data_IF_440459923882
#
_entry.id   IF_440459923882
#
_cell.length_a   1.000
_cell.length_b   1.000
_cell.length_c   1.000
_cell.angle_alpha   90.00
_cell.angle_beta   90.00
_cell.angle_gamma   90.00
#
_symmetry.space_group_name_H-M   'P 1'
#
loop_
_entity.id
_entity.type
_entity.pdbx_description
1 polymer ?
#
# COMPACT_ATOMS: atom_id res chain seq x y z
N UNK A 1 1.27 13.57 -1.03
CA UNK A 1 2.66 13.33 -1.36
C UNK A 1 3.49 12.54 -1.68
N UNK A 2 3.02 11.19 -0.67
CA UNK A 2 3.87 9.65 -1.00
C UNK A 2 3.06 9.12 -2.55
N UNK A 3 1.99 9.54 -2.99
CA UNK A 3 1.50 8.75 -4.11
C UNK A 3 1.86 9.54 -5.27
N UNK A 4 2.47 10.68 -5.13
CA UNK A 4 3.20 11.56 -6.29
C UNK A 4 4.49 10.72 -6.65
N UNK A 5 5.49 10.79 -5.15
CA UNK A 5 6.44 10.55 -5.14
C UNK A 5 6.45 8.84 -6.07
N UNK A 6 5.73 7.85 -5.48
CA UNK A 6 5.30 6.91 -6.36
C UNK A 6 4.76 6.62 -7.81
N UNK A 7 4.11 8.07 -8.22
CA UNK A 7 3.46 8.11 -9.50
C UNK A 7 4.54 8.74 -10.69
N UNK A 8 5.91 9.38 -9.85
CA UNK A 8 7.01 9.35 -10.37
C UNK A 8 8.19 8.25 -10.90
N UNK A 9 7.88 7.61 -9.63
CA UNK A 9 9.11 6.57 -9.86
C UNK A 9 8.26 5.44 -10.65
N UNK A 10 7.12 5.88 -10.88
CA UNK A 10 6.52 4.35 -11.63
C UNK A 10 6.75 5.25 -13.28
N UNK A 11 5.95 6.11 -13.46
CA UNK A 11 6.49 6.49 -14.45
C UNK A 11 8.04 6.92 -15.30
N UNK A 12 9.00 7.24 -14.54
CA UNK A 12 10.24 7.31 -14.90
C UNK A 12 10.79 5.45 -15.40
N UNK A 13 10.04 4.89 -14.50
CA UNK A 13 10.60 3.06 -14.56
C UNK A 13 9.72 2.80 -16.13
N UNK A 14 8.98 3.26 -16.31
CA UNK A 14 7.95 2.90 -17.97
C UNK A 14 8.62 3.94 -18.93
N UNK A 15 9.01 4.82 -18.63
CA UNK A 15 10.12 5.41 -20.02
C UNK A 15 11.49 4.48 -20.03
N UNK A 16 11.98 3.83 -18.67
CA UNK A 16 12.89 3.64 -18.85
C UNK A 16 12.85 1.97 -19.52
N UNK A 17 12.32 1.45 -20.83
CA UNK A 17 11.23 0.41 -21.13
C UNK A 17 11.96 -1.04 -20.59
N UNK A 18 10.94 -1.65 -20.14
CA UNK A 18 10.94 -3.01 -19.95
C UNK A 18 12.13 -3.64 -18.98
N UNK A 19 12.82 -3.27 -18.20
CA UNK A 19 13.90 -3.75 -17.44
C UNK A 19 13.52 -3.98 -15.88
N UNK A 20 13.20 -5.00 -15.82
CA UNK A 20 12.52 -5.21 -13.95
C UNK A 20 13.90 -4.65 -13.22
N UNK A 21 15.10 -4.88 -13.58
CA UNK A 21 16.46 -4.19 -13.34
C UNK A 21 16.61 -2.78 -13.36
N UNK A 22 16.22 -2.38 -14.05
CA UNK A 22 15.78 -0.61 -14.33
C UNK A 22 15.41 0.10 -12.75
N UNK A 23 14.29 -0.40 -12.67
CA UNK A 23 13.43 -0.16 -11.35
C UNK A 23 14.20 -0.54 -10.23
N UNK A 24 15.16 -1.74 -10.16
CA UNK A 24 15.88 -1.79 -9.04
C UNK A 24 16.88 -0.47 -8.82
N UNK A 25 17.45 -0.66 -10.16
CA UNK A 25 19.02 0.92 -9.86
C UNK A 25 17.84 2.05 -9.48
N UNK A 26 17.11 2.59 -10.48
CA UNK A 26 16.47 3.73 -10.13
C UNK A 26 16.04 4.33 -8.82
N UNK A 27 15.34 3.09 -7.69
CA UNK A 27 15.07 3.19 -6.39
C UNK A 27 16.49 3.30 -5.54
N UNK A 28 17.51 2.35 -5.79
CA UNK A 28 18.60 2.46 -4.78
C UNK A 28 19.52 3.80 -5.20
N UNK A 29 19.18 4.10 -6.78
CA UNK A 29 20.05 5.67 -6.91
C UNK A 29 19.31 6.77 -6.27
N UNK A 30 17.88 6.69 -6.50
CA UNK A 30 17.64 7.87 -5.10
C UNK A 30 17.32 7.28 -4.12
N UNK A 31 17.45 6.46 -3.63
CA UNK A 31 17.70 5.90 -1.94
C UNK A 31 19.24 6.78 -2.08
N UNK A 32 19.85 6.51 -2.37
CA UNK A 32 21.26 6.84 -2.28
C UNK A 32 21.59 8.45 -2.45
N UNK A 33 21.11 9.27 -3.30
CA UNK A 33 20.89 10.42 -3.41
C UNK A 33 20.10 10.98 -1.90
N UNK A 34 18.98 10.90 -1.82
CA UNK A 34 18.20 11.61 -0.65
C UNK A 34 17.76 10.79 0.36
N UNK A 35 18.33 9.86 0.69
CA UNK A 35 18.15 9.83 2.15
C UNK A 35 19.39 10.30 3.16
N UNK A 36 20.49 10.77 2.32
CA UNK A 36 21.43 11.56 3.12
C UNK A 36 21.00 12.73 3.46
N UNK A 37 20.24 13.51 2.65
CA UNK A 37 19.46 14.61 2.63
C UNK A 37 18.10 14.59 3.74
N UNK A 38 17.16 14.03 3.65
CA UNK A 38 15.98 13.91 3.81
C UNK A 38 15.71 12.44 4.85
N UNK A 39 16.61 11.61 5.14
CA UNK A 39 16.65 10.95 6.26
C UNK A 39 15.91 9.22 6.03
N UNK A 40 15.28 8.50 6.65
CA UNK A 40 14.97 7.12 6.88
C UNK A 40 13.41 7.36 5.93
N UNK A 41 12.96 8.36 5.55
CA UNK A 41 11.93 8.57 4.53
C UNK A 41 12.21 8.19 3.15
N UNK A 42 13.87 8.39 2.66
CA UNK A 42 13.81 7.94 1.18
C UNK A 42 14.86 6.52 1.18
N UNK A 43 14.48 5.69 2.16
CA UNK A 43 15.25 4.34 2.01
C UNK A 43 14.34 3.58 1.11
N UNK A 44 15.33 2.84 0.23
CA UNK A 44 14.66 1.97 -0.54
C UNK A 44 13.74 1.04 -0.28
N UNK A 45 13.71 0.58 0.81
CA UNK A 45 12.22 0.23 1.54
C UNK A 45 10.80 1.32 1.22
N UNK A 46 11.06 2.11 1.88
CA UNK A 46 9.95 3.66 1.36
C UNK A 46 9.61 3.81 0.12
N UNK A 47 11.02 4.04 -0.64
CA UNK A 47 10.35 4.57 -1.72
C UNK A 47 10.20 3.43 -2.94
N UNK A 48 10.03 1.89 -2.50
CA UNK A 48 9.09 1.02 -2.71
C UNK A 48 7.88 0.59 -2.59
N UNK A 49 7.71 1.15 -1.54
CA UNK A 49 6.44 1.19 -0.61
C UNK A 49 5.30 2.84 -1.39
N UNK A 50 6.29 3.09 -1.58
CA UNK A 50 5.67 4.68 -2.62
C UNK A 50 4.80 4.10 -4.07
N UNK A 51 5.74 3.38 -4.91
CA UNK A 51 5.69 2.46 -5.53
C UNK A 51 4.28 1.83 -6.09
N UNK A 52 4.78 0.60 -4.73
CA UNK A 52 3.44 -0.01 -4.34
C UNK A 52 2.03 1.01 -4.40
N UNK A 53 2.26 1.78 -3.78
CA UNK A 53 0.86 2.79 -3.28
C UNK A 53 0.44 3.30 -4.89
N UNK A 54 1.00 3.70 -5.51
CA UNK A 54 0.61 4.44 -6.77
C UNK A 54 -0.28 3.43 -7.84
N UNK A 55 0.83 2.07 -7.97
CA UNK A 55 0.31 0.50 -8.62
C UNK A 55 -1.27 0.59 -7.95
N UNK A 56 -1.21 0.21 -6.80
CA UNK A 56 -2.56 -0.27 -6.47
C UNK A 56 -3.90 1.03 -6.56
N UNK A 57 -3.44 2.35 -6.06
CA UNK A 57 -4.37 3.19 -6.28
C UNK A 57 -4.10 3.95 -7.21
N UNK A 58 -4.06 3.92 -8.75
CA UNK A 58 -3.99 4.81 -10.10
C UNK A 58 -4.90 5.93 -9.82
N UNK A 59 -6.28 5.41 -9.31
CA UNK A 59 -7.56 6.59 -9.21
C UNK A 59 -7.85 6.20 -7.86
N UNK A 60 -7.43 7.65 -6.79
CA UNK A 60 -8.06 7.46 -5.94
C UNK A 60 -8.65 8.77 -5.39
N UNK A 61 -8.69 9.98 -6.21
CA UNK A 61 -9.17 11.08 -5.65
C UNK A 61 -9.82 11.66 -4.45
N UNK A 62 -10.56 10.18 -3.96
CA UNK A 62 -11.95 10.74 -2.92
C UNK A 62 -11.34 9.42 -1.64
N UNK A 63 -10.40 8.17 -1.70
CA UNK A 63 -10.28 7.91 -0.48
C UNK A 63 -8.98 8.21 -0.12
N UNK A 64 -8.01 9.20 -0.72
CA UNK A 64 -6.44 10.03 0.01
C UNK A 64 -6.88 10.30 1.14
N UNK A 65 -7.79 11.25 1.58
CA UNK A 65 -8.29 12.35 2.56
C UNK A 65 -8.37 11.35 3.48
N UNK A 66 -8.85 10.11 3.85
CA UNK A 66 -9.76 9.64 4.86
C UNK A 66 -8.71 8.72 5.67
N UNK A 67 -7.52 8.63 5.20
CA UNK A 67 -6.60 7.19 5.20
C UNK A 67 -5.28 8.14 5.20
N UNK A 68 -4.52 7.63 6.91
CA UNK A 68 -2.91 8.60 6.67
C UNK A 68 -2.19 7.05 6.27
N UNK A 69 -0.85 7.90 6.17
CA UNK A 69 0.01 6.76 5.70
C UNK A 69 -0.02 5.52 6.30
N UNK A 70 0.06 5.36 7.31
CA UNK A 70 0.08 4.61 8.19
C UNK A 70 -0.80 3.08 7.90
N UNK A 71 -2.15 3.73 7.78
CA UNK A 71 -3.03 2.96 7.19
C UNK A 71 -2.38 2.22 6.28
N UNK A 72 -2.35 2.91 5.48
CA UNK A 72 -1.55 2.19 3.77
C UNK A 72 -1.07 1.12 4.09
N UNK A 73 0.52 1.67 4.46
CA UNK A 73 1.08 0.33 5.07
C UNK A 73 0.44 -1.04 5.31
N UNK A 74 -0.29 -1.13 6.19
CA UNK A 74 -1.08 -2.20 6.29
C UNK A 74 -1.68 -2.66 5.49
N UNK A 75 -2.44 -1.60 4.73
CA UNK A 75 -3.44 -2.03 3.13
C UNK A 75 -2.39 -2.71 2.39
N UNK A 76 -0.60 -1.83 2.05
CA UNK A 76 -0.39 -2.40 0.81
C UNK A 76 0.40 -3.78 1.36
N UNK A 77 0.31 -4.40 2.09
CA UNK A 77 1.03 -5.88 2.83
C UNK A 77 -0.56 -6.87 2.40
N UNK A 78 -1.48 -6.24 1.85
CA UNK A 78 -2.62 -7.12 1.44
C UNK A 78 -2.43 -7.24 -0.10
N UNK A 79 -2.29 -8.98 -0.35
CA UNK A 79 -1.99 -9.25 -1.39
C UNK A 79 -3.35 -9.32 -2.56
N UNK A 80 -4.30 -9.66 -2.04
CA UNK A 80 -5.41 -9.40 -2.44
C UNK A 80 -5.75 -7.85 -2.91
N UNK A 81 -6.85 -7.67 -3.71
CA UNK A 81 -7.18 -6.38 -4.12
C UNK A 81 -8.43 -6.45 -3.58
N UNK A 82 -9.47 -7.03 -3.66
CA UNK A 82 -10.70 -7.52 -2.65
C UNK A 82 -10.54 -7.25 -1.28
N UNK A 83 -9.81 -7.69 -0.91
CA UNK A 83 -9.15 -7.78 0.29
C UNK A 83 -8.84 -6.16 0.76
N UNK A 84 -8.57 -6.44 0.42
CA UNK A 84 -7.64 -4.32 0.20
C UNK A 84 -8.50 -3.69 0.63
N UNK A 85 -9.59 -3.46 -0.66
CA UNK A 85 -10.79 -2.47 -0.62
C UNK A 85 -11.95 -2.65 0.32
N UNK A 86 -12.14 -4.07 0.48
CA UNK A 86 -12.77 -4.62 1.94
C UNK A 86 -12.13 -3.56 3.13
N UNK A 87 -10.95 -3.82 3.21
CA UNK A 87 -10.71 -3.50 4.63
C UNK A 87 -10.62 -1.40 4.64
N UNK A 88 -10.47 -1.17 3.15
CA UNK A 88 -10.35 0.40 3.15
C UNK A 88 -12.00 0.57 3.34
N UNK A 89 -13.00 -0.10 2.87
CA UNK A 89 -14.29 0.31 2.89
C UNK A 89 -14.77 0.14 4.81
N UNK A 90 -14.61 -0.86 5.22
CA UNK A 90 -14.53 -1.07 6.41
C UNK A 90 -14.05 0.07 7.44
N UNK A 91 -12.64 0.49 6.96
CA UNK A 91 -11.79 1.55 7.72
C UNK A 91 -12.35 3.15 7.74
N UNK A 92 -13.25 3.47 6.86
CA UNK A 92 -13.48 4.24 6.59
C UNK A 92 -14.72 4.89 6.92
N UNK A 93 -15.63 3.45 6.79
CA UNK A 93 -17.41 3.35 7.40
C UNK A 93 -17.30 3.11 8.91
N UNK A 94 -16.10 2.96 9.88
CA UNK A 94 -16.23 2.55 10.98
C UNK A 94 -15.07 3.74 11.89
N UNK A 95 -14.45 4.60 11.02
CA UNK A 95 -13.49 5.43 11.36
C UNK A 95 -12.27 4.67 11.73
N UNK A 96 -12.05 3.47 11.72
CA UNK A 96 -10.91 2.95 12.29
C UNK A 96 -9.50 3.34 12.49
N UNK A 97 -8.73 3.46 13.87
CA UNK A 97 -7.34 4.01 14.11
C UNK A 97 -6.57 2.89 13.61
N UNK A 98 -5.21 3.51 13.13
CA UNK A 98 -4.05 2.29 12.52
C UNK A 98 -4.46 0.93 13.36
N UNK A 99 -4.76 1.14 14.68
CA UNK A 99 -4.39 -0.22 16.04
C UNK A 99 -5.93 -1.32 15.16
N UNK A 100 -6.65 -0.71 14.73
CA UNK A 100 -8.12 -0.77 15.36
C UNK A 100 -7.93 -1.73 13.47
N UNK A 101 -7.52 -1.26 12.57
CA UNK A 101 -7.49 -2.01 11.45
C UNK A 101 -5.92 -2.67 11.24
N UNK A 102 -4.63 -2.94 12.14
CA UNK A 102 -3.91 -3.77 11.84
C UNK A 102 -4.58 -5.18 12.64
N UNK A 103 -5.46 -5.25 14.04
CA UNK A 103 -5.96 -6.09 14.25
C UNK A 103 -6.70 -6.93 13.93
N UNK A 104 -8.38 -6.17 13.05
CA UNK A 104 -9.13 -6.73 11.89
C UNK A 104 -8.10 -7.61 10.91
N UNK A 105 -7.02 -6.85 10.37
CA UNK A 105 -6.21 -7.59 9.69
C UNK A 105 -5.74 -9.10 10.23
N UNK A 106 -4.80 -9.25 11.18
CA UNK A 106 -4.14 -9.90 11.85
C UNK A 106 -5.63 -11.06 12.76
N UNK A 107 -6.51 -10.62 12.93
CA UNK A 107 -7.45 -11.42 13.41
C UNK A 107 -7.87 -12.33 12.25
N UNK A 108 -8.15 -11.94 11.43
CA UNK A 108 -8.55 -12.61 10.07
C UNK A 108 -8.04 -12.94 9.04
N UNK A 109 -6.35 -13.04 9.14
CA UNK A 109 -5.22 -13.59 8.53
C UNK A 109 -5.37 -15.32 9.55
N UNK A 110 -5.17 -14.83 10.84
CA UNK A 110 -5.26 -16.08 11.62
C UNK A 110 -6.62 -16.89 11.83
N UNK A 111 -7.95 -16.45 11.06
CA UNK A 111 -9.22 -17.33 10.85
C UNK A 111 -9.18 -17.75 9.71
N UNK A 112 -8.75 -17.36 8.97
CA UNK A 112 -8.15 -17.84 7.40
C UNK A 112 -7.38 -19.17 7.51
N UNK A 113 -6.21 -18.95 8.35
CA UNK A 113 -5.29 -20.29 8.69
C UNK A 113 -5.79 -21.05 9.23
N UNK A 114 -6.73 -20.88 10.13
CA UNK A 114 -7.64 -22.10 10.70
C UNK A 114 -8.81 -22.93 9.74
N UNK A 115 -8.90 -22.58 8.89
CA UNK A 115 -9.96 -23.55 7.46
C UNK A 115 -11.18 -23.07 7.82
N UNK A 116 -11.60 -22.25 6.28
CA UNK A 116 -12.81 -22.07 5.78
C UNK A 116 -13.78 -21.08 6.80
N UNK A 117 -14.08 -19.69 6.34
CA UNK A 117 -15.28 -19.68 5.43
C UNK A 117 -15.74 -17.95 5.23
N UNK A 118 -14.73 -17.53 3.78
CA UNK A 118 -14.67 -16.19 3.47
C UNK A 118 -16.47 -15.57 2.35
N UNK A 119 -17.19 -16.74 2.14
CA UNK A 119 -18.24 -16.61 1.57
C UNK A 119 -19.51 -16.66 2.53
N UNK A 120 -19.68 -16.91 3.10
CA UNK A 120 -21.13 -17.13 4.02
C UNK A 120 -21.36 -16.33 5.23
N UNK A 121 -20.29 -14.97 5.99
CA UNK A 121 -20.51 -14.34 6.66
C UNK A 121 -21.08 -12.79 6.14
N UNK A 122 -21.35 -12.98 4.77
CA UNK A 122 -21.26 -11.49 4.19
C UNK A 122 -22.50 -11.37 3.00
N UNK A 123 -22.74 -12.87 2.99
CA UNK A 123 -24.34 -12.95 1.70
C UNK A 123 -25.48 -12.15 2.34
N UNK A 124 -25.22 -11.89 3.82
CA UNK A 124 -26.61 -10.94 4.55
C UNK A 124 -26.47 -10.27 5.42
N UNK A 125 -25.68 -9.09 4.42
CA UNK A 125 -26.43 -7.62 4.67
C UNK A 125 -26.08 -7.16 3.95
#
# INVERSE_FOLDING_TARGET
MYWHIGQRIFLEEQEGKDRADYGKFLIKTLSEQLQPEYGSGFSIRQLERYRQFYRFFPIASTLWTQLSWSHYKHLLSIDNQNGRDFFIAETVKNNWSVRQLERQINSNNLIRGLGKLWPLFFASL
#
